data_IF_391445440627
#
_entry.id   IF_391445440627
#
_cell.length_a   1.000
_cell.length_b   1.000
_cell.length_c   1.000
_cell.angle_alpha   90.00
_cell.angle_beta   90.00
_cell.angle_gamma   90.00
#
_symmetry.space_group_name_H-M   'P 1'
#
loop_
_entity.id
_entity.type
_entity.pdbx_description
1 polymer ?
#
# COMPACT_ATOMS: atom_id res chain seq x y z
N UNK A 1 38.90 -5.88 4.86
CA UNK A 1 37.94 -6.63 4.87
C UNK A 1 37.16 -7.13 3.89
N UNK A 2 36.90 -5.41 3.41
CA UNK A 2 36.16 -5.01 1.42
C UNK A 2 37.03 -5.59 0.55
N UNK A 3 38.11 -5.39 0.67
CA UNK A 3 38.95 -6.11 -0.49
C UNK A 3 39.28 -7.70 0.02
N UNK A 4 38.96 -8.23 1.22
CA UNK A 4 39.39 -10.00 1.11
C UNK A 4 37.59 -10.46 0.80
N UNK A 5 36.70 -9.71 1.09
CA UNK A 5 35.07 -10.20 0.84
C UNK A 5 34.95 -10.19 -0.88
N UNK A 6 35.94 -9.18 -1.44
CA UNK A 6 35.75 -9.01 -3.15
C UNK A 6 36.83 -10.24 -3.88
N UNK A 7 37.91 -10.27 -3.23
CA UNK A 7 38.41 -11.08 -3.49
C UNK A 7 37.60 -12.91 -3.47
N UNK A 8 37.34 -13.15 -2.09
CA UNK A 8 36.28 -14.27 -1.81
C UNK A 8 35.12 -14.30 -3.01
N UNK A 9 34.48 -13.51 -2.90
CA UNK A 9 33.25 -13.02 -4.20
C UNK A 9 34.01 -13.40 -5.49
N UNK A 10 34.94 -12.95 -6.10
CA UNK A 10 35.70 -13.31 -7.14
C UNK A 10 35.78 -14.62 -7.38
N UNK A 11 36.58 -15.54 -6.67
CA UNK A 11 36.29 -16.99 -6.54
C UNK A 11 35.32 -17.75 -6.75
N UNK A 12 34.65 -17.41 -5.81
CA UNK A 12 33.23 -17.90 -6.01
C UNK A 12 32.64 -17.98 -6.87
N UNK A 13 32.82 -16.88 -7.52
CA UNK A 13 32.05 -16.89 -8.80
C UNK A 13 33.24 -17.12 -10.17
N UNK A 14 34.41 -18.05 -10.51
CA UNK A 14 35.27 -18.13 -10.84
C UNK A 14 35.25 -19.74 -11.07
N UNK A 15 34.57 -20.20 -9.77
CA UNK A 15 34.39 -21.95 -9.47
C UNK A 15 33.20 -21.85 -9.64
N UNK A 16 31.62 -21.16 -9.84
CA UNK A 16 30.28 -21.27 -10.21
C UNK A 16 30.90 -21.34 -12.10
N UNK A 17 31.48 -20.75 -12.34
CA UNK A 17 31.45 -20.30 -14.10
C UNK A 17 32.37 -21.99 -14.57
N UNK A 18 33.27 -22.21 -13.94
CA UNK A 18 33.50 -23.75 -13.98
C UNK A 18 32.22 -25.27 -14.07
N UNK A 19 31.54 -24.75 -13.44
CA UNK A 19 30.44 -25.92 -13.34
C UNK A 19 29.47 -26.12 -14.71
N UNK A 20 29.00 -27.03 -14.81
CA UNK A 20 28.66 -27.59 -16.04
C UNK A 20 26.85 -27.38 -15.71
N UNK A 21 26.28 -27.46 -16.95
CA UNK A 21 24.84 -27.29 -16.42
C UNK A 21 24.15 -27.74 -15.45
N UNK A 22 24.51 -29.31 -15.93
CA UNK A 22 23.75 -30.49 -15.19
C UNK A 22 24.20 -29.88 -13.60
N UNK A 23 25.18 -29.99 -13.18
CA UNK A 23 25.38 -29.77 -12.23
C UNK A 23 24.88 -28.59 -11.22
N UNK A 24 24.70 -27.40 -11.90
CA UNK A 24 24.13 -26.07 -11.50
C UNK A 24 22.37 -26.35 -11.68
N UNK A 25 22.00 -27.20 -12.12
CA UNK A 25 20.67 -27.51 -12.31
C UNK A 25 20.75 -28.31 -11.21
N UNK A 26 21.73 -29.56 -10.66
CA UNK A 26 21.51 -29.99 -9.63
C UNK A 26 21.66 -29.66 -7.88
N UNK A 27 22.04 -28.25 -8.45
CA UNK A 27 22.24 -27.45 -6.75
C UNK A 27 21.26 -26.76 -6.89
N UNK A 28 20.77 -26.16 -8.14
CA UNK A 28 19.63 -25.58 -7.83
C UNK A 28 18.26 -26.30 -7.53
N UNK A 29 18.40 -27.89 -7.64
CA UNK A 29 17.27 -28.22 -7.42
C UNK A 29 17.31 -29.19 -6.00
N UNK A 30 18.72 -29.17 -5.32
CA UNK A 30 18.99 -29.20 -3.84
C UNK A 30 18.78 -28.13 -2.97
N UNK A 31 18.61 -26.67 -3.23
CA UNK A 31 18.53 -25.29 -2.46
C UNK A 31 17.33 -25.28 -2.83
N UNK A 32 16.59 -25.75 -3.71
CA UNK A 32 15.15 -25.91 -4.12
C UNK A 32 14.28 -26.52 -2.66
N UNK A 33 14.85 -28.17 -2.93
CA UNK A 33 14.51 -28.90 -2.04
C UNK A 33 14.82 -28.45 -0.38
N UNK A 34 15.73 -28.02 -0.31
CA UNK A 34 16.38 -27.10 1.37
C UNK A 34 15.24 -25.91 1.44
N UNK A 35 15.23 -25.43 1.09
CA UNK A 35 14.22 -24.45 0.77
C UNK A 35 12.59 -24.64 1.11
N UNK A 36 12.17 -25.87 0.53
CA UNK A 36 10.96 -26.79 0.90
C UNK A 36 10.95 -27.49 1.94
N UNK A 37 12.13 -28.04 2.66
CA UNK A 37 12.57 -28.62 3.83
C UNK A 37 12.51 -27.62 4.97
N UNK A 38 12.99 -26.25 4.67
CA UNK A 38 13.11 -25.55 5.89
C UNK A 38 11.74 -24.65 6.17
N UNK A 39 10.54 -24.45 4.53
CA UNK A 39 9.72 -24.08 4.63
C UNK A 39 9.00 -25.15 5.85
N UNK A 40 9.18 -26.32 5.33
CA UNK A 40 7.90 -27.39 5.93
C UNK A 40 8.38 -27.73 7.91
N UNK A 41 9.88 -27.43 7.75
CA UNK A 41 10.51 -27.13 9.66
C UNK A 41 10.41 -26.29 10.22
N UNK A 42 9.82 -25.02 9.87
CA UNK A 42 9.42 -24.06 10.51
C UNK A 42 7.60 -24.95 10.87
N UNK A 43 7.65 -25.18 12.07
CA UNK A 43 6.79 -25.54 13.03
C UNK A 43 5.17 -24.27 12.69
N UNK A 44 4.74 -25.15 11.67
CA UNK A 44 3.07 -24.44 10.99
C UNK A 44 2.36 -24.41 12.29
N UNK A 45 2.86 -23.68 13.64
CA UNK A 45 1.43 -23.37 14.38
C UNK A 45 0.36 -22.55 13.88
N UNK A 46 -0.77 -23.46 13.59
CA UNK A 46 -1.98 -22.97 12.86
C UNK A 46 -1.99 -21.55 13.70
N UNK A 47 -1.96 -20.53 12.69
CA UNK A 47 -2.40 -19.37 12.66
C UNK A 47 -3.07 -18.79 13.52
N UNK A 48 -3.52 -17.48 14.41
CA UNK A 48 -4.49 -17.37 15.14
C UNK A 48 -6.02 -17.69 14.28
N UNK A 49 -7.25 -17.95 14.27
CA UNK A 49 -8.03 -18.03 14.11
C UNK A 49 -8.75 -16.54 13.74
N UNK A 50 -8.80 -15.68 12.90
CA UNK A 50 -9.41 -14.70 12.81
C UNK A 50 -11.33 -14.38 12.61
N UNK A 51 -11.72 -13.81 13.55
CA UNK A 51 -12.89 -13.64 13.44
C UNK A 51 -13.43 -12.90 12.42
N UNK A 52 -14.14 -13.69 12.12
CA UNK A 52 -15.15 -13.03 10.55
C UNK A 52 -16.03 -12.22 10.55
N UNK A 53 -15.71 -10.70 9.91
CA UNK A 53 -16.62 -9.98 10.76
C UNK A 53 -18.18 -9.91 9.97
N UNK A 54 -19.31 -9.82 10.59
CA UNK A 54 -20.58 -9.81 10.19
C UNK A 54 -20.95 -9.41 8.92
N UNK A 55 -20.69 -9.71 7.55
CA UNK A 55 -21.14 -8.54 6.47
C UNK A 55 -22.58 -7.99 6.16
N UNK A 56 -22.72 -6.88 6.74
CA UNK A 56 -24.51 -6.53 6.08
C UNK A 56 -23.73 -5.83 4.63
N UNK A 57 -25.23 -6.50 4.38
CA UNK A 57 -25.68 -6.18 2.59
C UNK A 57 -25.82 -7.38 2.18
N UNK A 58 -24.98 -8.66 2.83
CA UNK A 58 -25.07 -9.82 1.74
C UNK A 58 -26.33 -10.86 1.75
N UNK A 59 -26.28 -11.65 3.51
CA UNK A 59 -27.12 -12.11 4.00
C UNK A 59 -28.36 -11.38 5.05
N UNK A 60 -27.78 -10.22 5.40
CA UNK A 60 -28.88 -9.58 6.57
C UNK A 60 -28.69 -7.32 5.72
N UNK A 61 -29.52 -6.97 6.51
CA UNK A 61 -29.16 -4.94 6.60
C UNK A 61 -29.20 -4.86 4.66
N UNK A 62 -30.07 -5.18 4.41
CA UNK A 62 -30.24 -4.37 3.17
C UNK A 62 -31.06 -2.98 3.52
N UNK A 63 -30.82 -1.96 3.02
CA UNK A 63 -31.91 -0.68 3.06
C UNK A 63 -33.42 -0.73 3.15
N UNK A 64 -33.48 -0.64 4.14
CA UNK A 64 -35.20 -0.52 4.37
C UNK A 64 -35.71 0.06 3.24
N UNK A 65 -35.27 1.43 2.90
CA UNK A 65 -35.69 2.85 1.70
C UNK A 65 -35.37 1.99 0.31
N UNK A 66 -36.37 1.88 -0.42
CA UNK A 66 -36.72 1.52 -1.93
C UNK A 66 -35.52 2.29 -2.28
N UNK A 67 -35.47 3.69 -2.69
CA UNK A 67 -34.45 4.38 -3.20
C UNK A 67 -33.12 3.97 -3.13
N UNK A 68 -32.87 3.70 -2.04
CA UNK A 68 -31.41 3.56 -1.50
C UNK A 68 -31.39 1.83 -1.41
N UNK A 69 -31.67 1.05 -1.63
CA UNK A 69 -31.59 -0.13 -1.95
C UNK A 69 -31.36 -0.10 -3.86
N UNK A 70 -32.44 0.39 -4.38
CA UNK A 70 -31.93 0.70 -6.07
C UNK A 70 -30.59 1.45 -6.46
N UNK A 71 -30.03 2.37 -5.79
CA UNK A 71 -28.38 3.10 -5.62
C UNK A 71 -27.66 2.21 -5.55
N UNK A 72 -28.01 1.36 -4.76
CA UNK A 72 -27.01 0.49 -4.23
C UNK A 72 -26.55 -1.12 -5.32
N UNK A 73 -27.88 -0.96 -5.56
CA UNK A 73 -28.24 -2.49 -6.62
C UNK A 73 -27.73 -1.68 -7.92
N UNK A 74 -27.64 -0.76 -8.52
CA UNK A 74 -27.08 0.12 -9.41
C UNK A 74 -25.05 0.24 -9.34
N UNK A 75 -25.05 0.41 -8.27
CA UNK A 75 -23.51 0.13 -7.95
C UNK A 75 -23.08 -1.39 -8.44
N UNK A 76 -24.04 -2.26 -8.18
CA UNK A 76 -23.43 -3.61 -8.15
C UNK A 76 -23.14 -4.31 -9.49
N UNK A 77 -24.91 -3.59 -10.20
CA UNK A 77 -24.62 -3.82 -11.65
C UNK A 77 -23.28 -3.05 -12.93
N UNK A 78 -23.06 -1.75 -12.04
CA UNK A 78 -21.81 -1.59 -12.29
C UNK A 78 -20.35 -2.04 -12.36
N UNK A 79 -20.26 -2.54 -11.50
CA UNK A 79 -19.35 -3.79 -11.13
C UNK A 79 -19.35 -4.54 -11.89
N UNK A 80 -20.23 -5.22 -11.93
CA UNK A 80 -20.74 -6.22 -13.18
C UNK A 80 -20.41 -6.06 -14.52
N UNK A 81 -20.86 -5.12 -14.70
CA UNK A 81 -20.32 -4.48 -15.74
C UNK A 81 -18.75 -4.09 -16.42
N UNK A 82 -18.23 -3.53 -14.97
CA UNK A 82 -16.78 -3.25 -14.84
C UNK A 82 -15.71 -4.70 -15.26
N UNK A 83 -16.36 -5.52 -14.29
CA UNK A 83 -15.88 -7.10 -13.85
C UNK A 83 -15.78 -8.21 -15.38
N UNK A 84 -16.88 -8.20 -16.18
CA UNK A 84 -16.87 -8.33 -17.21
C UNK A 84 -16.36 -8.27 -18.18
N UNK A 85 -16.68 -7.08 -18.61
CA UNK A 85 -15.34 -6.70 -19.84
C UNK A 85 -14.10 -6.99 -19.00
N UNK A 86 -13.33 -6.41 -17.88
CA UNK A 86 -11.91 -7.12 -17.78
C UNK A 86 -11.99 -8.45 -18.03
N UNK A 87 -13.33 -9.43 -17.45
CA UNK A 87 -13.08 -11.21 -18.09
C UNK A 87 -13.14 -10.87 -19.35
N UNK A 88 -13.46 -10.65 -20.06
CA UNK A 88 -13.29 -10.87 -21.31
C UNK A 88 -12.48 -10.58 -21.78
N UNK A 89 -12.18 -9.38 -21.78
CA UNK A 89 -10.81 -8.45 -22.65
C UNK A 89 -9.46 -7.85 -22.23
N UNK A 90 -9.69 -8.39 -20.72
CA UNK A 90 -8.21 -8.51 -19.63
C UNK A 90 -7.76 -9.37 -18.50
N UNK A 91 -8.55 -10.97 -18.98
CA UNK A 91 -8.19 -11.61 -17.91
C UNK A 91 -6.92 -11.72 -17.88
N UNK A 92 -6.46 -11.71 -16.07
CA UNK A 92 -4.80 -12.33 -15.88
C UNK A 92 -3.96 -10.99 -16.21
N UNK A 93 -4.23 -9.85 -17.17
CA UNK A 93 -3.90 -8.43 -16.69
C UNK A 93 -3.71 -7.71 -15.78
N UNK A 94 -3.06 -6.87 -15.47
CA UNK A 94 -3.33 -6.31 -14.56
C UNK A 94 -4.34 -5.20 -14.71
N UNK A 95 -4.71 -4.60 -16.11
CA UNK A 95 -5.67 -3.80 -16.32
C UNK A 95 -6.02 -3.95 -17.45
N UNK A 96 -7.21 -3.32 -17.77
CA UNK A 96 -8.21 -3.01 -18.87
C UNK A 96 -7.90 -1.87 -19.44
N UNK A 97 -7.84 -2.12 -20.94
CA UNK A 97 -8.07 -0.36 -21.88
C UNK A 97 -9.72 -1.02 -22.45
N UNK A 98 -10.36 -0.52 -21.95
CA UNK A 98 -11.98 -0.71 -22.35
C UNK A 98 -12.23 -0.25 -23.38
N UNK A 99 -12.19 0.86 -24.25
CA UNK A 99 -11.84 1.14 -25.86
C UNK A 99 -11.35 0.33 -26.60
N UNK A 100 -10.13 -0.02 -26.12
CA UNK A 100 -9.51 -0.84 -27.21
C UNK A 100 -9.43 -2.30 -27.26
N UNK A 101 -10.57 -2.82 -26.22
CA UNK A 101 -10.68 -4.02 -25.63
C UNK A 101 -9.35 -5.54 -25.40
N UNK A 102 -8.35 -4.86 -25.07
CA UNK A 102 -7.84 -5.26 -24.43
C UNK A 102 -6.59 -5.42 -22.92
N UNK A 103 -6.24 -6.07 -22.92
CA UNK A 103 -5.40 -6.32 -21.36
C UNK A 103 -4.49 -5.08 -21.39
N UNK A 104 -3.97 -4.20 -20.36
CA UNK A 104 -2.90 -3.44 -19.54
C UNK A 104 -1.89 -3.74 -19.05
N UNK A 105 -0.73 -3.94 -19.21
CA UNK A 105 0.05 -3.81 -18.08
C UNK A 105 0.95 -2.90 -17.95
N UNK A 106 0.49 -1.91 -16.85
CA UNK A 106 1.48 -0.17 -16.17
C UNK A 106 2.65 -0.68 -15.97
N UNK A 107 3.74 0.25 -15.98
CA UNK A 107 5.16 -0.26 -15.62
C UNK A 107 5.57 -0.17 -14.00
N UNK A 108 4.43 -0.02 -12.88
CA UNK A 108 4.37 0.07 -11.56
C UNK A 108 4.51 -1.16 -11.45
N UNK A 109 4.09 -1.96 -11.95
CA UNK A 109 3.30 -3.74 -11.91
C UNK A 109 4.92 -4.32 -12.74
N UNK A 110 5.56 -3.80 -13.07
CA UNK A 110 6.37 -3.89 -13.86
C UNK A 110 6.00 -4.65 -15.29
N UNK A 111 6.61 -5.46 -15.97
CA UNK A 111 6.42 -5.94 -17.62
C UNK A 111 4.93 -7.54 -17.39
N UNK A 112 4.90 -7.62 -16.27
CA UNK A 112 4.54 -9.16 -15.98
C UNK A 112 3.23 -9.22 -15.59
N UNK A 113 2.62 -10.00 -15.71
CA UNK A 113 0.74 -9.95 -15.86
C UNK A 113 0.61 -11.36 -14.31
N UNK A 114 0.41 -9.79 -13.48
CA UNK A 114 0.04 -9.95 -11.62
C UNK A 114 -1.33 -10.46 -11.70
N UNK A 115 -2.35 -9.99 -12.65
CA UNK A 115 -3.90 -10.16 -12.17
C UNK A 115 -3.96 -8.67 -11.22
N UNK A 116 -3.75 -7.64 -11.40
CA UNK A 116 -3.79 -6.54 -10.40
C UNK A 116 -5.28 -6.52 -9.93
N UNK A 117 -6.11 -6.00 -11.53
CA UNK A 117 -7.34 -6.38 -11.09
C UNK A 117 -8.33 -7.47 -10.47
N UNK A 118 -7.53 -8.40 -10.89
CA UNK A 118 -8.45 -10.00 -10.05
C UNK A 118 -8.06 -9.71 -8.65
N UNK A 119 -6.80 -9.58 -8.35
CA UNK A 119 -6.82 -9.49 -6.67
C UNK A 119 -7.48 -8.18 -5.84
N UNK A 120 -7.13 -6.96 -6.87
CA UNK A 120 -7.58 -5.66 -6.24
C UNK A 120 -9.52 -5.51 -6.12
N UNK A 121 -10.22 -6.54 -6.59
CA UNK A 121 -11.60 -6.48 -6.66
C UNK A 121 -12.14 -7.78 -6.18
N UNK A 122 -11.07 -8.68 -5.73
CA UNK A 122 -11.82 -9.89 -4.58
C UNK A 122 -12.54 -9.50 -3.94
N UNK A 123 -12.26 -8.10 -2.54
CA UNK A 123 -12.66 -8.16 -1.29
C UNK A 123 -14.26 -7.65 -1.79
N UNK A 124 -14.31 -6.61 -3.08
CA UNK A 124 -15.39 -5.77 -3.49
C UNK A 124 -16.13 -6.94 -4.45
N UNK A 125 -16.13 -8.13 -4.62
CA UNK A 125 -16.69 -8.56 -5.37
C UNK A 125 -17.45 -9.69 -4.36
N UNK A 126 -17.33 -9.92 -3.59
CA UNK A 126 -17.05 -11.14 -1.81
C UNK A 126 -18.49 -9.94 -1.14
N UNK A 127 -17.79 -8.55 -0.59
CA UNK A 127 -18.76 -7.62 -0.50
C UNK A 127 -19.96 -7.65 -0.84
N UNK A 128 -20.28 -7.50 -2.48
CA UNK A 128 -21.41 -7.49 -3.08
C UNK A 128 -21.79 -8.49 -3.37
N UNK A 129 -21.55 -10.12 -2.87
CA UNK A 129 -21.92 -10.94 -2.96
C UNK A 129 -22.15 -11.61 -4.77
N UNK A 130 -21.06 -11.43 -5.00
CA UNK A 130 -20.57 -11.68 -6.29
C UNK A 130 -19.43 -13.07 -6.11
N UNK A 131 -20.11 -13.76 -5.18
CA UNK A 131 -19.21 -15.24 -5.04
C UNK A 131 -18.76 -15.89 -6.23
N UNK A 132 -19.45 -16.05 -7.17
CA UNK A 132 -19.29 -17.00 -8.68
C UNK A 132 -17.77 -16.17 -9.17
N UNK A 133 -17.91 -14.75 -9.30
CA UNK A 133 -16.82 -14.35 -9.75
C UNK A 133 -15.49 -13.80 -8.91
N UNK A 134 -15.69 -13.90 -7.16
CA UNK A 134 -14.81 -14.19 -6.39
C UNK A 134 -14.44 -15.76 -6.46
N UNK A 135 -15.17 -16.57 -6.77
CA UNK A 135 -14.46 -18.00 -7.21
C UNK A 135 -13.39 -17.81 -8.42
N UNK A 136 -13.76 -17.53 -9.18
CA UNK A 136 -12.76 -17.38 -10.73
C UNK A 136 -11.67 -16.63 -9.75
N UNK A 137 -11.34 -15.52 -9.67
CA UNK A 137 -10.25 -14.72 -9.22
C UNK A 137 -9.43 -15.87 -8.44
N UNK A 138 -10.38 -16.72 -7.40
CA UNK A 138 -9.46 -17.24 -6.64
C UNK A 138 -8.55 -18.54 -7.23
N UNK A 139 -9.21 -18.99 -8.40
CA UNK A 139 -8.51 -20.53 -8.67
C UNK A 139 -7.73 -19.82 -9.91
N UNK A 140 -7.96 -18.41 -10.60
CA UNK A 140 -7.23 -17.36 -11.08
C UNK A 140 -5.64 -17.43 -10.27
N UNK A 141 -6.25 -16.54 -9.19
CA UNK A 141 -4.67 -16.67 -8.55
C UNK A 141 -3.95 -17.82 -7.68
N UNK A 142 -4.31 -18.85 -7.40
CA UNK A 142 -3.91 -20.27 -7.19
C UNK A 142 -3.15 -20.80 -8.28
N UNK A 143 -3.64 -20.74 -9.64
CA UNK A 143 -2.98 -21.21 -10.35
C UNK A 143 -1.82 -20.61 -11.37
N UNK A 144 -2.36 -19.25 -11.17
CA UNK A 144 -1.47 -18.37 -12.28
C UNK A 144 -0.58 -17.15 -11.63
N UNK A 145 -0.83 -16.86 -9.96
CA UNK A 145 -0.13 -15.73 -9.43
C UNK A 145 1.39 -16.00 -9.12
N UNK A 146 1.88 -15.67 -10.11
CA UNK A 146 3.33 -16.08 -9.46
C UNK A 146 4.77 -14.98 -8.88
N UNK A 147 5.16 -14.75 -8.69
CA UNK A 147 6.30 -13.78 -7.96
C UNK A 147 7.84 -13.93 -8.44
N UNK A 148 7.94 -15.15 -8.58
CA UNK A 148 9.36 -15.36 -9.30
C UNK A 148 9.98 -14.89 -10.64
N UNK A 149 8.94 -13.57 -10.80
CA UNK A 149 9.81 -13.30 -12.03
C UNK A 149 10.34 -11.94 -11.92
N UNK A 150 11.35 -11.54 -13.02
CA UNK A 150 12.36 -10.91 -13.37
C UNK A 150 11.62 -9.45 -13.51
N UNK A 151 10.94 -9.06 -13.10
CA UNK A 151 10.16 -7.42 -12.98
C UNK A 151 10.58 -6.77 -11.68
N UNK A 152 10.94 -5.51 -12.27
CA UNK A 152 11.02 -4.14 -11.12
C UNK A 152 9.69 -4.16 -10.86
N UNK A 153 8.83 -4.12 -9.54
CA UNK A 153 7.32 -3.05 -9.46
C UNK A 153 8.23 -2.11 -8.10
N UNK A 154 6.83 -1.53 -8.36
CA UNK A 154 6.80 -0.42 -7.26
C UNK A 154 6.60 -1.00 -5.77
N UNK A 155 7.45 -0.75 -4.82
CA UNK A 155 7.15 -1.54 -3.61
C UNK A 155 5.79 -0.87 -2.94
N UNK A 156 5.29 0.37 -3.17
CA UNK A 156 4.17 0.73 -2.25
C UNK A 156 3.06 -0.07 -2.96
N UNK A 157 2.47 0.41 -4.51
CA UNK A 157 1.62 0.12 -5.47
C UNK A 157 1.15 -1.65 -5.15
N UNK A 158 2.61 -2.28 -5.09
CA UNK A 158 2.38 -3.69 -4.32
C UNK A 158 2.10 -4.02 -3.15
N UNK A 159 2.48 -3.15 -2.29
CA UNK A 159 1.90 -3.31 -1.09
C UNK A 159 0.30 -3.33 -0.96
N UNK A 160 -0.08 -2.37 -0.87
CA UNK A 160 -1.60 -1.68 -1.05
C UNK A 160 -2.35 -1.92 -1.84
N UNK A 161 -1.99 -2.34 -3.14
CA UNK A 161 -3.14 -3.47 -3.91
C UNK A 161 -3.15 -4.98 -3.87
N UNK A 162 -1.65 -5.65 -3.86
CA UNK A 162 -1.62 -7.15 -3.89
C UNK A 162 -1.65 -7.85 -2.21
N UNK A 163 -0.71 -6.69 -1.90
CA UNK A 163 -0.61 -7.24 -0.31
C UNK A 163 -1.92 -7.02 0.63
N UNK A 164 -2.21 -5.66 0.26
CA UNK A 164 -3.93 -5.17 1.24
C UNK A 164 -5.04 -5.97 0.35
N UNK A 165 -5.54 -6.18 -0.67
CA UNK A 165 -6.26 -7.11 -1.42
C UNK A 165 -6.27 -8.46 -1.00
N UNK A 166 -4.89 -9.09 -0.72
CA UNK A 166 -4.84 -10.36 -0.44
C UNK A 166 -5.37 -11.05 0.90
N UNK A 167 -4.96 -9.75 1.87
CA UNK A 167 -5.19 -9.74 3.44
C UNK A 167 -6.71 -9.90 3.63
N UNK A 168 -6.91 -8.57 2.71
CA UNK A 168 -8.28 -8.38 2.88
C UNK A 168 -9.84 -9.48 2.57
N UNK A 169 -9.20 -10.21 1.32
CA UNK A 169 -9.60 -11.67 0.46
C UNK A 169 -10.01 -12.88 1.35
N UNK A 170 -8.42 -12.57 2.24
CA UNK A 170 -8.37 -13.78 3.33
C UNK A 170 -9.18 -13.54 4.65
N UNK A 171 -9.12 -12.34 5.11
CA UNK A 171 -10.08 -11.81 6.37
C UNK A 171 -11.33 -12.07 6.01
N UNK A 172 -12.04 -11.57 4.92
CA UNK A 172 -13.10 -12.18 4.79
C UNK A 172 -13.67 -13.32 3.92
N UNK A 173 -12.99 -14.19 3.75
CA UNK A 173 -13.13 -16.21 2.75
C UNK A 173 -12.54 -16.81 3.69
N UNK A 174 -11.27 -16.23 4.55
CA UNK A 174 -10.76 -17.83 5.27
C UNK A 174 -9.73 -18.39 4.36
N UNK A 175 -10.11 -18.08 3.31
CA UNK A 175 -8.84 -19.00 1.88
C UNK A 175 -7.71 -18.89 2.20
N UNK A 176 -7.18 -19.97 2.42
CA UNK A 176 -5.75 -19.79 3.37
C UNK A 176 -4.58 -19.49 1.96
N UNK A 177 -5.05 -19.91 0.71
CA UNK A 177 -4.17 -19.41 -0.69
C UNK A 177 -4.30 -17.65 -0.47
N UNK A 178 -4.87 -16.78 0.00
CA UNK A 178 -4.70 -15.33 -0.02
C UNK A 178 -3.53 -14.77 0.55
N UNK A 179 -3.70 -15.95 1.96
CA UNK A 179 -2.51 -15.53 2.78
C UNK A 179 -0.78 -15.85 2.36
N UNK A 180 -1.14 -16.99 1.59
CA UNK A 180 0.17 -17.55 1.48
C UNK A 180 0.70 -17.10 0.22
N UNK A 181 0.18 -16.20 -0.52
CA UNK A 181 0.47 -15.20 -1.65
C UNK A 181 0.81 -14.17 -0.93
N UNK A 182 0.00 -13.40 0.54
CA UNK A 182 0.43 -12.28 0.42
C UNK A 182 1.57 -12.45 1.57
N UNK A 183 2.18 -13.56 1.78
CA UNK A 183 3.03 -13.90 2.48
C UNK A 183 4.36 -13.72 1.93
N UNK A 184 4.31 -14.66 0.30
CA UNK A 184 5.28 -15.36 -0.39
C UNK A 184 5.84 -13.54 -0.98
N UNK A 185 4.93 -12.88 -1.48
CA UNK A 185 5.07 -11.57 -2.16
C UNK A 185 5.74 -10.15 -0.91
N UNK A 186 5.61 -10.06 0.37
CA UNK A 186 6.06 -9.59 1.38
C UNK A 186 7.62 -9.88 1.61
N UNK A 187 7.61 -11.31 2.10
CA UNK A 187 9.26 -11.78 1.15
C UNK A 187 10.03 -11.29 0.45
N UNK A 188 9.67 -11.16 -1.36
CA UNK A 188 9.99 -10.61 -2.29
C UNK A 188 10.07 -8.71 -1.81
N UNK A 189 9.66 -8.38 -0.77
CA UNK A 189 9.50 -6.53 -0.79
C UNK A 189 10.45 -6.32 0.50
N UNK A 190 11.16 -7.44 1.18
CA UNK A 190 12.01 -7.17 2.19
C UNK A 190 13.41 -6.50 1.88
N UNK A 191 13.60 -6.91 1.00
CA UNK A 191 15.53 -6.69 0.01
C UNK A 191 14.91 -4.83 0.05
N UNK A 192 13.86 -4.53 -0.55
CA UNK A 192 13.54 -2.76 -0.59
C UNK A 192 14.07 -1.89 0.68
N UNK A 193 14.13 -2.44 1.62
CA UNK A 193 14.55 -2.37 2.77
C UNK A 193 16.18 -2.54 3.44
N UNK A 194 16.40 -2.91 2.35
CA UNK A 194 17.71 -2.93 2.05
C UNK A 194 19.21 -1.62 2.49
N UNK A 195 18.49 -0.60 2.75
CA UNK A 195 19.51 0.88 3.14
C UNK A 195 20.16 1.33 4.26
N UNK A 196 21.39 2.22 3.45
CA UNK A 196 21.81 2.16 5.51
C UNK A 196 21.07 2.74 6.49
N UNK A 197 19.54 3.18 6.07
CA UNK A 197 18.58 4.13 7.16
C UNK A 197 17.35 3.09 7.70
N UNK A 198 17.26 2.23 6.33
CA UNK A 198 16.21 1.12 6.68
C UNK A 198 14.84 2.28 5.50
N UNK A 199 15.02 2.91 5.72
CA UNK A 199 13.97 3.85 5.05
C UNK A 199 13.89 2.98 3.16
N UNK A 200 12.98 2.22 2.90
CA UNK A 200 12.83 1.59 1.84
C UNK A 200 13.19 2.15 0.02
N UNK A 201 14.00 1.76 -0.54
CA UNK A 201 13.62 2.07 -2.32
C UNK A 201 12.03 1.91 -2.64
N UNK A 202 11.76 2.95 -3.49
CA UNK A 202 10.79 3.33 -4.31
C UNK A 202 10.23 1.39 -5.24
N UNK A 203 11.44 1.42 -5.31
CA UNK A 203 11.42 -0.10 -6.75
C UNK A 203 12.17 -1.22 -6.26
N UNK A 204 11.83 -2.46 -6.52
CA UNK A 204 12.60 -3.66 -5.94
C UNK A 204 12.08 -4.28 -7.15
N UNK A 205 13.07 -5.17 -7.73
CA UNK A 205 13.11 -6.40 -8.91
C UNK A 205 12.79 -7.69 -7.84
N UNK A 206 11.45 -8.11 -7.85
CA UNK A 206 10.82 -9.44 -7.73
C UNK A 206 12.22 -10.96 -7.74
N UNK A 207 12.90 -10.66 -8.26
CA UNK A 207 13.81 -12.16 -8.68
C UNK A 207 15.09 -11.50 -7.71
N UNK A 208 15.79 -10.80 -8.27
CA UNK A 208 17.22 -10.30 -8.20
C UNK A 208 17.41 -9.86 -6.53
N UNK A 209 16.30 -8.93 -6.22
CA UNK A 209 16.13 -8.07 -4.44
C UNK A 209 17.06 -6.43 -5.12
N UNK A 210 17.31 -6.48 -6.36
CA UNK A 210 17.89 -5.01 -6.44
C UNK A 210 16.91 -4.35 -6.34
N UNK A 211 16.84 -3.16 -5.34
CA UNK A 211 16.09 -2.04 -5.40
C UNK A 211 16.77 -0.44 -5.65
N UNK A 212 15.97 0.69 -5.84
CA UNK A 212 16.26 1.86 -6.55
C UNK A 212 14.91 2.81 -6.33
N UNK A 213 15.07 3.97 -6.41
CA UNK A 213 14.69 4.98 -6.42
C UNK A 213 14.13 5.81 -7.28
N UNK A 214 13.52 6.20 -7.62
CA UNK A 214 12.63 6.99 -8.86
C UNK A 214 13.66 8.24 -9.69
N UNK A 215 13.91 7.81 -10.69
CA UNK A 215 15.09 8.74 -11.62
C UNK A 215 14.71 10.28 -11.32
N UNK A 216 13.88 10.52 -11.49
CA UNK A 216 13.55 12.11 -10.85
C UNK A 216 13.10 12.42 -9.48
N UNK A 217 13.49 11.60 -8.67
CA UNK A 217 12.55 12.09 -7.04
C UNK A 217 14.25 12.64 -6.75
N UNK A 218 13.62 13.28 -5.81
CA UNK A 218 14.58 14.77 -5.34
C UNK A 218 15.76 14.15 -5.13
N UNK A 219 16.96 14.29 -5.32
CA UNK A 219 18.52 13.77 -4.42
C UNK A 219 18.51 12.65 -4.71
N UNK A 220 17.49 11.69 -5.50
CA UNK A 220 17.89 10.53 -5.37
C UNK A 220 16.70 9.96 -3.90
N UNK A 221 15.63 10.63 -3.33
CA UNK A 221 14.70 9.78 -2.21
C UNK A 221 13.88 9.23 -2.21
N UNK A 222 13.53 8.46 -1.53
CA UNK A 222 12.27 7.74 -1.24
C UNK A 222 11.01 8.96 -0.95
N UNK A 223 9.80 8.47 -1.16
CA UNK A 223 8.92 9.26 -1.30
C UNK A 223 7.89 8.96 0.25
N UNK A 224 7.56 10.09 1.00
CA UNK A 224 7.00 10.12 2.37
C UNK A 224 5.59 9.57 2.14
N UNK A 225 4.71 9.16 1.11
CA UNK A 225 3.70 8.85 0.82
C UNK A 225 3.85 6.73 0.72
N UNK A 226 5.19 6.66 0.05
CA UNK A 226 5.34 5.77 -0.62
C UNK A 226 5.88 4.23 0.80
N UNK A 227 6.98 5.13 1.36
CA UNK A 227 7.28 4.04 2.19
C UNK A 227 6.59 4.69 3.67
N UNK A 228 5.72 5.79 3.56
CA UNK A 228 4.63 5.69 4.83
C UNK A 228 3.49 4.89 4.82
N UNK A 229 3.29 4.55 3.76
CA UNK A 229 2.26 3.54 3.23
C UNK A 229 2.28 2.17 3.35
N UNK A 230 3.21 1.85 4.35
CA UNK A 230 3.29 0.14 4.35
C UNK A 230 2.55 -0.55 5.68
N UNK A 231 2.59 0.48 6.67
CA UNK A 231 2.51 0.05 8.09
C UNK A 231 1.11 -0.97 8.37
N UNK A 232 -0.10 -0.83 7.98
CA UNK A 232 -1.39 -1.88 8.58
C UNK A 232 -0.91 -3.39 7.64
N UNK A 233 -0.18 -3.38 6.73
CA UNK A 233 -0.14 -4.93 5.97
C UNK A 233 0.93 -5.23 6.85
N UNK A 234 2.14 -4.30 6.66
CA UNK A 234 2.91 -5.08 7.38
C UNK A 234 3.14 -5.41 8.91
N UNK A 235 2.27 -4.69 9.33
CA UNK A 235 1.51 -5.24 10.77
C UNK A 235 0.70 -6.55 10.92
N UNK A 236 -0.10 -6.61 9.77
CA UNK A 236 -1.08 -8.01 9.75
C UNK A 236 -0.23 -9.08 9.12
N UNK A 237 0.44 -8.70 8.72
CA UNK A 237 1.70 -9.67 8.07
C UNK A 237 2.62 -10.49 9.38
N UNK A 238 2.84 -9.51 10.19
CA UNK A 238 3.90 -10.12 11.53
C UNK A 238 2.55 -10.44 11.95
N UNK A 239 1.36 -10.36 12.46
CA UNK A 239 0.14 -10.57 13.55
C UNK A 239 0.31 -12.04 12.65
N UNK A 240 -0.02 -12.58 11.43
CA UNK A 240 -0.42 -13.37 10.57
C UNK A 240 0.46 -14.39 10.58
N UNK A 241 2.08 -14.21 10.21
CA UNK A 241 3.12 -15.27 10.12
C UNK A 241 3.72 -15.34 11.02
N UNK A 242 3.32 -15.01 12.63
CA UNK A 242 4.61 -14.44 13.81
C UNK A 242 5.71 -13.86 13.92
N UNK A 243 6.23 -13.60 12.30
CA UNK A 243 7.00 -13.32 12.40
C UNK A 243 7.51 -11.65 12.41
N UNK A 244 8.06 -11.92 13.41
CA UNK A 244 8.41 -10.11 14.10
C UNK A 244 8.99 -8.72 12.51
N UNK A 245 9.57 -9.91 11.67
CA UNK A 245 10.60 -8.97 10.53
C UNK A 245 9.52 -8.00 9.74
N UNK A 246 8.21 -7.91 9.68
CA UNK A 246 7.37 -7.27 8.80
C UNK A 246 7.33 -5.44 9.63
N UNK A 247 6.36 -6.11 11.23
CA UNK A 247 6.54 -4.97 12.08
C UNK A 247 7.40 -4.10 12.59
N UNK A 248 8.86 -4.96 12.72
CA UNK A 248 10.34 -4.37 12.32
C UNK A 248 10.34 -3.15 11.91
N UNK A 249 10.02 -3.65 10.37
CA UNK A 249 10.46 -2.63 9.15
C UNK A 249 9.79 -1.19 9.55
N UNK A 250 8.42 -1.30 9.66
CA UNK A 250 7.55 -0.04 9.28
C UNK A 250 7.63 0.80 10.83
N UNK A 251 7.68 -0.04 11.65
CA UNK A 251 8.63 0.72 13.15
C UNK A 251 9.58 1.36 13.19
N UNK A 252 10.33 0.86 12.56
CA UNK A 252 11.80 1.49 12.40
C UNK A 252 11.62 3.02 11.63
N UNK A 253 11.11 2.99 10.49
CA UNK A 253 10.31 3.81 9.73
C UNK A 253 9.81 4.88 10.30
N UNK A 254 8.97 4.80 11.48
CA UNK A 254 8.12 5.45 12.27
C UNK A 254 9.17 6.05 13.48
N UNK A 255 10.28 5.43 14.05
CA UNK A 255 11.10 6.03 14.64
C UNK A 255 12.17 6.91 14.27
N UNK A 256 12.70 6.45 12.79
CA UNK A 256 13.74 7.35 12.37
C UNK A 256 12.83 8.90 11.91
N UNK A 257 11.35 8.94 11.88
CA UNK A 257 10.92 9.93 11.38
C UNK A 257 10.65 10.86 12.92
N UNK A 258 10.58 10.68 14.03
CA UNK A 258 9.73 10.76 15.19
C UNK A 258 11.45 11.86 15.32
N UNK A 259 12.67 11.60 15.25
CA UNK A 259 13.87 11.68 15.10
C UNK A 259 14.26 12.93 14.68
N UNK A 260 13.52 12.97 13.27
CA UNK A 260 13.78 13.93 12.58
C UNK A 260 13.31 15.52 12.38
N UNK A 261 14.26 16.73 12.56
CA UNK A 261 12.77 17.65 12.32
C UNK A 261 12.65 17.99 11.38
N UNK A 262 11.18 18.48 11.49
CA UNK A 262 10.32 19.20 10.55
C UNK A 262 10.25 20.14 10.59
N UNK A 263 10.57 20.88 9.31
CA UNK A 263 10.57 22.36 8.71
C UNK A 263 9.24 22.34 9.19
N UNK A 264 8.93 23.97 9.95
CA UNK A 264 7.17 24.23 10.51
C UNK A 264 6.23 23.16 10.86
N UNK A 265 7.24 22.19 11.40
CA UNK A 265 5.89 20.85 11.65
C UNK A 265 5.86 19.94 10.57
N UNK A 266 5.98 20.46 9.11
CA UNK A 266 5.43 19.32 8.31
C UNK A 266 6.64 18.49 7.84
N UNK A 267 6.05 17.60 7.14
CA UNK A 267 6.98 16.69 6.92
C UNK A 267 7.24 16.40 5.16
N UNK A 268 7.94 17.11 5.00
CA UNK A 268 8.92 16.98 3.52
C UNK A 268 8.58 15.90 2.74
N UNK A 269 8.45 15.36 1.43
CA UNK A 269 7.90 14.27 0.76
C UNK A 269 9.00 13.54 0.40
N UNK A 270 10.44 13.94 0.56
CA UNK A 270 11.70 13.63 0.19
C UNK A 270 11.69 13.41 1.31
N UNK A 271 12.83 11.80 1.39
CA UNK A 271 13.54 11.54 2.18
C UNK A 271 14.70 10.43 1.75
N UNK A 272 15.98 11.00 2.10
CA UNK A 272 16.63 10.21 1.14
C UNK A 272 17.34 9.13 2.14
N UNK A 273 16.98 7.61 1.35
CA UNK A 273 17.20 6.84 2.03
C UNK A 273 18.85 6.13 2.74
N UNK A 274 19.74 6.65 1.88
CA UNK A 274 21.17 6.27 2.19
C UNK A 274 21.49 7.40 3.47
N UNK A 275 21.18 8.61 3.43
CA UNK A 275 21.91 9.59 4.37
C UNK A 275 20.97 9.76 5.51
N UNK A 276 19.83 9.69 5.31
CA UNK A 276 18.54 10.10 6.26
C UNK A 276 18.13 11.39 6.48
N UNK A 277 18.54 12.29 5.33
CA UNK A 277 18.15 13.60 5.10
C UNK A 277 17.39 14.07 4.23
N UNK A 278 16.26 15.07 4.76
CA UNK A 278 15.17 15.63 3.73
C UNK A 278 15.71 16.21 2.64
N UNK A 279 15.35 15.67 1.39
CA UNK A 279 15.06 16.23 -0.02
C UNK A 279 14.86 17.51 0.15
N UNK A 280 14.35 17.80 -1.14
CA UNK A 280 13.51 19.43 -1.61
C UNK A 280 12.30 19.31 -0.01
N UNK A 281 12.41 20.72 0.67
CA UNK A 281 11.49 20.38 1.44
C UNK A 281 10.05 21.08 0.45
N UNK A 282 9.56 19.65 -0.19
CA UNK A 282 8.10 20.08 -0.48
C UNK A 282 7.21 19.16 0.28
N UNK A 283 5.89 19.67 0.74
CA UNK A 283 4.99 19.18 1.51
C UNK A 283 3.89 19.15 0.74
N UNK A 284 2.80 18.20 0.79
CA UNK A 284 1.42 18.45 -0.01
C UNK A 284 0.72 16.95 0.78
N UNK A 285 -0.46 17.25 1.04
CA UNK A 285 -1.35 16.45 1.11
C UNK A 285 -2.39 15.96 0.17
N UNK A 286 -1.49 16.03 -0.89
CA UNK A 286 -2.06 15.03 -2.19
C UNK A 286 -1.01 14.21 -2.62
N UNK A 287 -0.77 13.76 -3.93
CA UNK A 287 0.38 13.09 -4.15
C UNK A 287 1.30 13.49 -3.50
N UNK A 288 2.13 12.06 -3.17
CA UNK A 288 3.67 11.71 -2.53
C UNK A 288 3.66 12.20 -0.90
N UNK A 289 2.99 12.86 -0.58
CA UNK A 289 2.57 12.82 1.08
C UNK A 289 1.46 12.11 1.89
N UNK A 290 0.44 12.52 0.96
CA UNK A 290 -1.19 12.01 1.25
C UNK A 290 -1.65 10.90 1.93
N UNK A 291 -1.05 9.41 1.80
CA UNK A 291 -1.76 8.81 2.42
C UNK A 291 -0.70 8.07 3.54
N UNK A 292 0.50 8.95 4.27
CA UNK A 292 1.49 8.58 5.13
C UNK A 292 0.70 9.36 6.36
N UNK A 293 0.02 10.27 5.99
CA UNK A 293 -0.61 10.78 6.85
C UNK A 293 -1.78 10.43 7.18
N UNK A 294 -2.98 9.48 6.20
CA UNK A 294 -4.02 8.82 6.52
C UNK A 294 -3.06 7.41 7.58
N UNK A 295 -2.26 7.13 7.62
CA UNK A 295 -1.47 5.56 7.88
C UNK A 295 -0.90 5.78 9.46
N UNK A 296 -0.79 7.32 9.57
CA UNK A 296 -0.70 7.77 10.78
C UNK A 296 -2.18 7.37 11.81
N UNK A 297 -3.56 7.71 10.79
CA UNK A 297 -4.42 8.11 11.57
C UNK A 297 -4.98 6.15 12.10
N UNK A 298 -5.01 5.77 10.92
CA UNK A 298 -4.93 4.31 10.70
C UNK A 298 -5.05 3.50 11.40
N UNK A 299 -3.16 3.29 11.23
CA UNK A 299 -2.66 2.58 12.58
C UNK A 299 -3.00 2.52 13.93
N UNK A 300 -3.01 3.83 14.62
CA UNK A 300 -3.59 4.35 15.53
C UNK A 300 -5.30 3.73 15.86
N UNK A 301 -6.18 3.26 14.92
CA UNK A 301 -7.38 3.06 15.04
C UNK A 301 -7.32 1.27 14.99
N UNK A 302 -6.61 1.13 13.77
CA UNK A 302 -6.42 -0.61 13.51
C UNK A 302 -5.48 -1.59 15.25
N UNK A 303 -4.96 -0.94 15.73
CA UNK A 303 -3.98 -1.04 16.99
C UNK A 303 -4.87 -1.10 18.24
N UNK A 304 -6.42 -0.93 18.16
CA UNK A 304 -7.63 -0.64 19.14
C UNK A 304 -6.85 0.27 19.89
N UNK A 305 -7.21 1.20 19.25
CA UNK A 305 -6.14 2.78 19.96
C UNK A 305 -4.70 2.69 21.13
N UNK A 306 -4.56 1.75 20.89
CA UNK A 306 -3.29 1.04 21.50
C UNK A 306 -2.21 2.25 21.31
N UNK A 307 -1.69 2.35 19.83
CA UNK A 307 -0.81 3.07 19.14
C UNK A 307 -0.61 4.58 19.59
N UNK A 308 -0.72 5.47 20.21
CA UNK A 308 -0.87 6.42 21.01
C UNK A 308 0.61 7.29 20.21
N UNK A 309 1.58 6.60 19.85
CA UNK A 309 2.51 7.43 19.09
C UNK A 309 2.04 7.65 17.88
N UNK A 310 1.43 6.65 17.19
CA UNK A 310 0.55 7.47 15.85
C UNK A 310 -0.17 8.32 15.70
N UNK A 311 -1.15 8.54 16.91
CA UNK A 311 -2.23 9.04 16.94
C UNK A 311 -1.37 10.46 17.32
N UNK A 312 -0.33 10.31 18.21
CA UNK A 312 0.01 12.04 18.65
C UNK A 312 0.69 12.40 17.18
N UNK A 313 1.45 11.54 16.09
CA UNK A 313 2.25 11.92 15.47
C UNK A 313 1.39 12.65 13.76
N UNK A 314 -0.18 11.60 13.98
CA UNK A 314 -1.26 12.37 13.00
C UNK A 314 -1.51 13.85 13.55
N UNK A 315 -1.67 14.47 14.95
CA UNK A 315 -2.49 15.42 16.06
C UNK A 315 -1.04 16.47 15.17
N UNK A 316 0.05 16.13 15.61
CA UNK A 316 1.13 17.24 15.23
C UNK A 316 1.41 17.42 13.39
N UNK A 317 1.15 16.46 12.97
CA UNK A 317 0.86 16.63 11.31
C UNK A 317 -0.33 17.46 11.05
N UNK A 318 -1.53 17.20 11.63
CA UNK A 318 -2.66 17.66 11.20
C UNK A 318 -2.58 19.45 11.76
N UNK A 319 -2.34 19.85 12.77
CA UNK A 319 -2.39 21.43 13.38
C UNK A 319 -0.86 21.94 12.48
N UNK A 320 -0.20 21.44 11.77
CA UNK A 320 1.02 22.12 11.24
C UNK A 320 0.31 22.16 10.05
N UNK A 321 -0.41 21.61 9.12
CA UNK A 321 -1.41 21.39 7.84
C UNK A 321 -2.01 22.41 8.03
N UNK A 322 -3.19 22.59 9.08
CA UNK A 322 -4.32 23.74 9.44
C UNK A 322 -3.65 24.95 9.07
N UNK A 323 -2.62 25.31 9.84
CA UNK A 323 -1.40 26.22 9.81
C UNK A 323 -1.47 26.96 8.94
N UNK A 324 -0.52 26.11 8.25
CA UNK A 324 0.18 26.25 6.57
C UNK A 324 -0.39 26.22 5.92
N UNK A 325 -1.00 25.37 5.32
CA UNK A 325 -1.50 24.48 4.13
C UNK A 325 -3.13 24.61 3.84
N UNK A 326 -3.55 24.69 5.10
CA UNK A 326 -5.19 25.15 5.01
C UNK A 326 -5.78 26.52 4.55
N UNK A 327 -6.57 26.94 3.59
CA UNK A 327 -6.99 28.19 3.45
C UNK A 327 -8.36 28.25 2.47
N UNK A 328 -9.01 30.02 2.81
CA UNK A 328 -10.36 30.01 2.13
C UNK A 328 -10.08 30.48 0.96
N UNK A 329 -10.15 30.48 -0.23
CA UNK A 329 -10.50 30.85 -1.64
C UNK A 329 -11.33 32.19 -1.11
N UNK A 330 -11.37 32.98 -2.46
CA UNK A 330 -12.37 34.42 -2.03
C UNK A 330 -13.81 33.95 -2.24
N UNK A 331 -14.55 33.18 -2.95
CA UNK A 331 -15.33 32.52 -2.78
C UNK A 331 -15.89 31.45 -1.54
N UNK A 332 -15.08 31.52 -0.35
CA UNK A 332 -14.99 30.74 0.83
C UNK A 332 -15.14 29.47 0.77
N UNK A 333 -14.45 28.58 -0.18
CA UNK A 333 -14.40 27.19 -0.41
C UNK A 333 -13.17 27.20 0.28
N UNK A 334 -13.47 26.49 1.13
CA UNK A 334 -11.44 25.66 2.29
C UNK A 334 -11.20 24.51 1.55
N UNK A 335 -9.15 24.61 1.28
CA UNK A 335 -8.83 23.99 0.19
C UNK A 335 -7.74 23.60 1.20
N UNK A 336 -6.98 22.47 0.91
CA UNK A 336 -5.39 22.26 1.27
C UNK A 336 -4.37 22.86 -0.09
N UNK A 337 -3.49 23.60 0.24
CA UNK A 337 -2.48 24.20 -0.34
C UNK A 337 -0.76 23.37 -0.60
N UNK A 338 0.00 23.49 -1.57
CA UNK A 338 1.06 22.90 -1.16
C UNK A 338 2.16 23.70 -1.08
N UNK A 339 3.01 23.26 -0.11
CA UNK A 339 4.26 24.02 0.31
C UNK A 339 5.13 23.76 -0.42
N UNK A 340 5.16 24.58 -0.88
CA UNK A 340 6.91 24.50 -2.20
C UNK A 340 7.83 26.19 -2.01
N UNK A 341 9.39 25.17 -1.81
CA UNK A 341 10.27 26.59 -2.14
C UNK A 341 9.82 27.61 -0.81
N UNK A 342 9.69 27.69 0.35
CA UNK A 342 9.06 28.77 1.45
C UNK A 342 7.25 29.24 1.17
N UNK A 343 6.94 28.62 0.38
CA UNK A 343 5.62 29.69 -0.24
C UNK A 343 4.23 28.30 -0.03
N UNK A 344 3.67 28.75 0.18
CA UNK A 344 2.00 28.19 -0.66
C UNK A 344 1.53 28.39 -1.54
N UNK A 345 1.63 27.18 -2.39
CA UNK A 345 0.79 27.36 -3.44
C UNK A 345 -0.51 26.91 -3.49
N UNK A 346 -1.33 27.65 -4.18
CA UNK A 346 -2.52 28.17 -4.21
C UNK A 346 -3.35 26.63 -4.70
N UNK A 347 -2.99 25.59 -4.68
CA UNK A 347 -3.67 24.51 -5.36
C UNK A 347 -4.02 23.23 -4.98
N UNK A 348 -5.46 22.87 -5.27
CA UNK A 348 -4.94 21.36 -4.24
C UNK A 348 -5.74 20.62 -5.76
N UNK A 349 -4.63 18.87 -5.31
CA UNK A 349 -5.36 18.14 -6.03
C UNK A 349 -6.45 17.16 -5.76
N UNK A 350 -7.14 16.19 -6.51
CA UNK A 350 -7.98 15.56 -6.41
C UNK A 350 -7.71 14.35 -5.58
N UNK A 351 -6.28 14.04 -5.57
CA UNK A 351 -6.04 13.48 -4.56
C UNK A 351 -6.28 13.47 -2.80
N UNK A 352 -5.83 14.79 -3.16
CA UNK A 352 -6.18 15.80 -1.52
C UNK A 352 -7.60 15.58 -1.16
N UNK A 353 -8.77 15.34 -1.85
CA UNK A 353 -9.59 15.27 -1.43
C UNK A 353 -10.31 14.02 -0.71
N UNK A 354 -9.33 12.94 -0.14
CA UNK A 354 -9.08 11.95 0.63
C UNK A 354 -9.19 12.80 2.39
N UNK A 355 -8.68 13.96 2.43
CA UNK A 355 -8.59 14.42 3.67
C UNK A 355 -9.90 15.06 4.18
N UNK A 356 -10.59 15.02 3.17
CA UNK A 356 -12.16 14.83 4.41
C UNK A 356 -12.82 14.00 4.99
N UNK A 357 -12.66 13.36 4.52
CA UNK A 357 -13.08 11.76 4.87
C UNK A 357 -12.06 11.28 6.59
N UNK A 358 -10.26 11.52 6.25
CA UNK A 358 -9.24 11.42 6.83
C UNK A 358 -9.84 12.48 8.45
N UNK A 359 -10.37 13.85 7.78
CA UNK A 359 -10.42 14.87 9.17
C UNK A 359 -11.79 14.06 10.04
N UNK A 360 -12.82 13.83 8.83
CA UNK A 360 -13.93 13.31 9.88
C UNK A 360 -13.55 11.74 10.75
N UNK A 361 -12.88 10.83 9.73
CA UNK A 361 -12.41 9.74 11.28
C UNK A 361 -11.74 9.74 11.86
N UNK A 362 -11.09 10.77 11.65
CA UNK A 362 -9.77 11.53 13.26
C UNK A 362 -10.09 12.41 14.08
N UNK A 363 -12.22 12.26 14.12
CA UNK A 363 -12.48 13.29 14.94
C UNK A 363 -12.37 12.65 16.46
N UNK A 364 -13.31 11.30 15.84
CA UNK A 364 -13.19 10.61 17.27
C UNK A 364 -11.56 10.54 17.92
N UNK A 365 -12.08 11.26 19.38
CA UNK A 365 -10.54 10.42 19.77
C UNK A 365 -9.53 11.80 19.51
N UNK A 366 -9.93 12.65 19.10
CA UNK A 366 -8.95 14.06 19.33
C UNK A 366 -8.88 14.76 20.40
N UNK A 367 -7.75 15.17 20.44
CA UNK A 367 -7.09 16.13 21.92
C UNK A 367 -8.31 17.44 21.78
N UNK A 368 -8.62 17.83 23.11
CA UNK A 368 -8.65 18.90 23.56
C UNK A 368 -10.12 19.37 23.11
N UNK A 369 -10.81 18.51 22.80
CA UNK A 369 -12.29 18.08 22.20
C UNK A 369 -12.94 18.76 20.92
N UNK A 370 -11.30 18.75 20.22
CA UNK A 370 -12.11 19.51 18.76
C UNK A 370 -12.47 18.41 17.82
N UNK A 371 -13.52 17.03 18.10
CA UNK A 371 -14.34 16.29 17.40
C UNK A 371 -15.19 17.38 16.28
N UNK A 372 -15.85 18.22 16.88
CA UNK A 372 -16.50 19.24 16.28
C UNK A 372 -16.16 19.89 15.14
N UNK A 373 -14.91 20.18 15.69
CA UNK A 373 -13.69 21.15 14.92
C UNK A 373 -13.62 19.99 13.45
N UNK A 374 -12.69 18.80 13.74
CA UNK A 374 -12.85 18.39 12.64
C UNK A 374 -13.39 17.52 11.70
N UNK A 375 -14.98 17.64 12.39
CA UNK A 375 -16.21 17.29 11.49
C UNK A 375 -16.52 18.68 10.30
N UNK A 376 -16.58 19.35 11.25
CA UNK A 376 -16.87 20.80 10.29
C UNK A 376 -15.51 21.04 9.09
N UNK A 377 -14.36 20.96 9.10
CA UNK A 377 -13.10 20.75 8.63
C UNK A 377 -13.75 19.93 7.48
N UNK A 378 -13.71 18.53 7.95
CA UNK A 378 -14.14 17.74 6.82
C UNK A 378 -15.23 17.87 5.92
N UNK A 379 -16.15 18.07 6.30
CA UNK A 379 -17.32 18.47 5.64
C UNK A 379 -17.12 19.62 4.77
N UNK A 380 -15.93 21.07 5.06
CA UNK A 380 -15.73 22.04 4.03
C UNK A 380 -14.93 21.75 3.32
N UNK A 381 -13.85 20.77 3.38
CA UNK A 381 -13.30 20.00 2.44
C UNK A 381 -14.19 18.87 1.62
N UNK A 382 -14.52 18.33 1.99
CA UNK A 382 -15.93 17.87 1.15
C UNK A 382 -17.05 18.53 -0.15
N UNK A 383 -17.13 19.70 0.83
CA UNK A 383 -17.95 20.43 -0.06
C UNK A 383 -17.17 21.45 -1.48
N UNK A 384 -15.68 21.46 -0.80
CA UNK A 384 -14.76 22.06 -1.60
C UNK A 384 -14.79 21.11 -3.26
N UNK A 385 -14.44 20.01 -2.54
CA UNK A 385 -14.41 18.52 -3.45
C UNK A 385 -15.71 18.57 -4.10
N UNK A 386 -16.94 18.80 -3.84
CA UNK A 386 -18.03 17.99 -4.47
C UNK A 386 -18.12 19.36 -5.29
N UNK A 387 -17.86 20.69 -4.89
CA UNK A 387 -17.88 22.08 -5.94
C UNK A 387 -16.90 21.74 -7.24
N UNK A 388 -15.59 21.31 -7.21
CA UNK A 388 -14.98 20.66 -8.36
C UNK A 388 -15.43 19.54 -9.57
N UNK A 389 -16.62 19.00 -9.08
CA UNK A 389 -17.13 18.13 -9.77
C UNK A 389 -18.46 18.54 -10.39
N UNK A 390 -18.69 19.74 -9.71
CA UNK A 390 -19.88 19.92 -10.03
C UNK A 390 -19.83 21.35 -11.62
N UNK A 391 -18.39 21.92 -11.20
CA UNK A 391 -17.94 22.54 -12.42
C UNK A 391 -17.23 22.45 -13.54
N UNK A 392 -17.49 20.81 -13.61
CA UNK A 392 -17.09 20.43 -14.44
C UNK A 392 -17.76 20.00 -16.22
#
# INVERSE_FOLDING_TARGET
KIRADHEKALEEAKEKLKKSRDEIQAEIQTEKNKVVQELKKKDSKPLPPVPLPNLIGINSGEPADPDIREKRNKIKEMMKHAWDNYRQYGWGHNELKPIARKGHSTNIFGNSQMGATIVDALDTLYIMGLHDEFREGQEWIDKNLDFSVNSEVSVFEVNIRFIGGLLAAYYLSGQEVFKIKAVQLAGKLLPAFNTPTGIPWAMVNLKSGVGRNWGWASAGSSILAEFGTLHMEFVHLSYLTGDPVYYNKVMHIRKLLQKMDRPNGLYPNYLNPRTGRWGQHHTSVGGLGDSFYEYLLKAWLMSDKMDTEARKMYDDAIEAIEKHLIRKSNGGLTFIGEWKNGHLERKMGHLTCFAGGMFALGADGSRDDKAGHYLQLGAEIAHTCHESYDRT
#
